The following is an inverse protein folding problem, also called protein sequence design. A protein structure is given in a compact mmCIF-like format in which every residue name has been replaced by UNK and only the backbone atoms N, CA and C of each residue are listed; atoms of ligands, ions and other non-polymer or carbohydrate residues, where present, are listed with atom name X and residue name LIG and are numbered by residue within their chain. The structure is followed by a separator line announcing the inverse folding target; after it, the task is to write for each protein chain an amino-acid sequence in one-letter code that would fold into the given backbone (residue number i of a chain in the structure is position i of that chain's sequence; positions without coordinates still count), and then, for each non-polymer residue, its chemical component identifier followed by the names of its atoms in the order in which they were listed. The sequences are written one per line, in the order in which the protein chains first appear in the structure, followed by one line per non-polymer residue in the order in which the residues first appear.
data_IF_593216229158
#
_entry.id   IF_593216229158
#
_cell.length_a   1.000
_cell.length_b   1.000
_cell.length_c   1.000
_cell.angle_alpha   90.00
_cell.angle_beta   90.00
_cell.angle_gamma   90.00
#
_symmetry.space_group_name_H-M   'P 1'
#
loop_
_entity.id
_entity.type
_entity.pdbx_description
1 polymer ?
#
# COMPACT_ATOMS: atom_id res chain seq x y z
N UNK A 1 -0.40 -11.50 -7.00
CA UNK A 1 -0.27 -12.66 -5.80
C UNK A 1 1.31 -12.51 -5.03
N UNK A 2 2.24 -12.42 -5.46
CA UNK A 2 3.14 -11.72 -5.17
C UNK A 2 3.55 -11.19 -3.70
N UNK A 3 2.73 -9.84 -3.51
CA UNK A 3 3.37 -9.28 -2.87
C UNK A 3 2.32 -10.06 -1.25
N UNK A 4 0.98 -10.46 -1.39
CA UNK A 4 0.30 -10.87 -0.24
C UNK A 4 1.27 -11.84 0.24
N UNK A 5 2.29 -13.14 -0.11
CA UNK A 5 2.73 -14.25 -0.09
C UNK A 5 4.31 -13.70 0.88
N UNK A 6 4.37 -12.53 0.06
CA UNK A 6 5.80 -11.62 0.96
C UNK A 6 5.43 -11.42 2.32
N UNK A 7 4.04 -10.75 2.52
CA UNK A 7 3.51 -9.94 3.81
C UNK A 7 3.19 -11.16 4.75
N UNK A 8 2.74 -12.34 3.98
CA UNK A 8 2.29 -13.01 4.75
C UNK A 8 3.59 -14.23 5.75
N UNK A 9 4.41 -14.62 4.74
CA UNK A 9 5.76 -15.02 4.91
C UNK A 9 6.72 -14.79 5.43
N UNK A 10 6.81 -12.84 5.53
CA UNK A 10 8.20 -12.11 5.74
C UNK A 10 8.91 -12.80 5.33
N UNK A 11 9.04 -13.32 3.81
CA UNK A 11 9.86 -13.74 2.73
C UNK A 11 10.12 -13.36 1.30
N UNK A 12 11.01 -12.78 0.42
CA UNK A 12 10.96 -13.03 -0.85
C UNK A 12 12.05 -13.95 -1.56
N UNK A 13 11.46 -14.24 -2.80
CA UNK A 13 12.11 -14.41 -3.56
C UNK A 13 12.56 -13.93 -4.98
N UNK A 14 13.36 -13.74 -5.56
CA UNK A 14 13.89 -12.90 -6.40
C UNK A 14 13.38 -13.78 -8.07
N UNK A 15 13.14 -12.99 -9.16
CA UNK A 15 12.84 -13.31 -10.21
C UNK A 15 14.08 -14.03 -11.10
N UNK A 16 13.70 -15.70 -11.26
CA UNK A 16 14.60 -16.16 -11.67
C UNK A 16 15.39 -17.17 -10.64
N UNK A 17 15.31 -17.13 -9.11
CA UNK A 17 15.19 -17.61 -8.41
C UNK A 17 14.37 -18.48 -7.57
N UNK A 18 14.68 -19.84 -7.12
CA UNK A 18 14.07 -20.48 -6.10
C UNK A 18 14.45 -20.31 -4.16
N UNK A 19 15.27 -19.75 -4.08
CA UNK A 19 15.56 -19.65 -2.61
C UNK A 19 14.97 -18.35 -2.03
N UNK A 20 14.09 -18.80 -1.08
CA UNK A 20 13.38 -17.74 -0.30
C UNK A 20 14.62 -17.39 0.53
N UNK A 21 14.34 -15.28 0.49
CA UNK A 21 15.21 -14.69 1.79
C UNK A 21 14.33 -13.80 2.58
N UNK A 22 14.10 -14.04 3.97
CA UNK A 22 13.99 -13.28 4.80
C UNK A 22 14.80 -12.17 5.32
N UNK A 23 12.64 -11.22 5.22
CA UNK A 23 12.83 -9.47 5.45
C UNK A 23 12.35 -9.71 6.62
N UNK A 24 12.92 -8.39 7.20
CA UNK A 24 12.36 -7.20 8.13
C UNK A 24 11.85 -6.05 8.03
N UNK A 25 10.81 -5.59 7.25
CA UNK A 25 10.18 -4.22 6.78
C UNK A 25 9.15 -3.38 7.21
N UNK A 26 8.94 -2.43 7.31
CA UNK A 26 7.82 -1.96 7.41
C UNK A 26 7.03 -1.34 6.09
N UNK A 27 5.83 -1.44 6.05
CA UNK A 27 5.41 -1.52 4.85
C UNK A 27 4.34 -0.17 4.79
N UNK A 28 4.91 0.86 3.96
CA UNK A 28 3.86 1.86 3.99
C UNK A 28 3.36 1.92 2.62
N UNK A 29 2.24 2.12 2.09
CA UNK A 29 0.86 2.03 0.48
C UNK A 29 0.60 3.33 0.85
N UNK A 30 0.40 4.16 -0.89
CA UNK A 30 -0.42 5.29 -0.92
C UNK A 30 -0.96 4.60 -1.81
N UNK A 31 -2.06 5.36 -2.42
CA UNK A 31 -2.84 5.24 -3.89
C UNK A 31 -3.77 6.56 -3.84
N UNK A 32 -3.68 7.66 -5.16
CA UNK A 32 -4.22 8.50 -5.20
C UNK A 32 -5.91 7.62 -6.15
N UNK A 33 -6.03 6.57 -6.35
CA UNK A 33 -7.28 5.96 -6.62
C UNK A 33 -7.83 5.13 -5.52
N UNK A 34 -9.51 5.30 -5.21
CA UNK A 34 -10.20 4.94 -4.18
C UNK A 34 -10.38 3.34 -4.05
N UNK A 35 -9.18 2.94 -3.54
CA UNK A 35 -9.15 1.16 -3.07
C UNK A 35 -9.87 0.75 -2.79
N UNK A 36 -11.24 1.45 -2.26
CA UNK A 36 -12.31 0.45 -1.89
C UNK A 36 -13.24 0.48 -3.65
N UNK A 37 -13.11 1.05 -4.36
CA UNK A 37 -14.01 0.66 -5.63
C UNK A 37 -12.98 -0.30 -6.36
N UNK A 38 -11.83 0.04 -6.44
CA UNK A 38 -11.56 -0.87 -7.48
C UNK A 38 -11.44 -1.80 -6.78
N UNK A 39 -11.92 -2.21 -5.27
CA UNK A 39 -11.83 -3.62 -4.87
C UNK A 39 -13.23 -4.18 -5.19
N UNK A 40 -14.34 -3.22 -4.86
CA UNK A 40 -15.72 -3.47 -5.86
C UNK A 40 -15.53 -3.93 -7.28
N UNK A 41 -14.64 -3.60 -7.56
CA UNK A 41 -14.62 -3.65 -8.88
C UNK A 41 -13.68 -4.90 -9.53
N UNK A 42 -13.42 -5.37 -8.51
CA UNK A 42 -11.98 -6.80 -8.49
C UNK A 42 -11.02 -6.60 -9.26
N UNK A 43 -10.44 -5.30 -9.21
CA UNK A 43 -9.16 -5.05 -10.02
C UNK A 43 -8.10 -4.66 -8.68
N UNK A 44 -9.09 -5.01 -7.82
CA UNK A 44 -8.18 -4.66 -6.41
C UNK A 44 -8.56 -5.81 -5.20
N UNK A 45 -7.48 -6.83 -4.88
CA UNK A 45 -7.78 -8.11 -4.05
C UNK A 45 -8.23 -7.75 -2.96
N UNK A 46 -9.23 -8.21 -1.79
CA UNK A 46 -9.62 -7.86 -0.67
C UNK A 46 -8.93 -8.03 0.23
N UNK A 47 -8.20 -9.26 0.19
CA UNK A 47 -6.96 -10.21 0.95
C UNK A 47 -6.42 -9.22 1.30
N UNK A 48 -5.19 -8.54 0.41
CA UNK A 48 -4.14 -7.56 -0.07
C UNK A 48 -4.69 -6.95 0.97
N UNK A 49 -5.97 -5.53 0.49
CA UNK A 49 -6.36 -5.13 1.72
C UNK A 49 -6.61 -5.08 3.06
N UNK A 50 -7.40 -5.93 3.26
CA UNK A 50 -7.07 -6.43 5.17
C UNK A 50 -6.18 -6.41 5.47
N UNK A 51 -4.95 -6.94 5.01
CA UNK A 51 -3.84 -7.09 5.58
C UNK A 51 -2.47 -5.91 5.51
N UNK A 52 -2.99 -4.53 4.04
CA UNK A 52 -2.34 -3.14 4.45
C UNK A 52 -2.99 -2.65 5.12
N UNK A 53 -4.17 -2.60 5.25
CA UNK A 53 -5.39 -1.61 5.88
C UNK A 53 -5.41 -1.64 7.05
N UNK A 54 -3.72 -1.96 8.51
CA UNK A 54 -4.50 -1.60 9.36
C UNK A 54 -4.69 0.07 9.94
N UNK A 55 -3.89 1.12 9.19
CA UNK A 55 -4.16 2.42 9.63
C UNK A 55 -4.32 3.30 8.83
N UNK A 56 -5.59 3.51 7.97
CA UNK A 56 -5.90 4.70 6.95
C UNK A 56 -5.16 5.89 6.94
N UNK A 57 -4.72 6.62 6.04
CA UNK A 57 -4.27 8.34 6.55
C UNK A 57 -4.69 8.89 5.50
N UNK A 58 -6.12 9.37 5.56
CA UNK A 58 -6.82 10.54 4.91
C UNK A 58 -5.85 11.34 4.27
N UNK A 59 -5.14 11.83 3.31
CA UNK A 59 -4.58 13.23 2.76
C UNK A 59 -5.77 14.10 1.92
N UNK A 60 -5.80 15.01 2.98
CA UNK A 60 -6.47 16.07 2.17
C UNK A 60 -5.81 16.99 0.67
N UNK A 61 -6.67 16.76 -0.18
CA UNK A 61 -5.85 17.87 -1.37
C UNK A 61 -5.71 19.43 -0.27
N UNK A 62 -4.90 19.98 -1.30
CA UNK A 62 -3.48 21.15 -1.03
C UNK A 62 -4.98 22.65 -1.07
N UNK A 63 -5.84 22.48 -1.85
CA UNK A 63 -7.21 23.08 -2.15
C UNK A 63 -7.65 23.70 -0.74
N UNK A 64 -7.90 22.37 -0.28
CA UNK A 64 -8.49 22.32 1.57
C UNK A 64 -7.52 22.28 2.58
N UNK A 65 -6.51 22.90 2.04
CA UNK A 65 -4.85 23.36 3.31
C UNK A 65 -4.56 24.46 2.69
N UNK A 66 -5.35 25.50 2.29
CA UNK A 66 -4.72 26.97 2.39
C UNK A 66 -3.62 27.73 2.76
N UNK A 67 -3.85 26.98 4.22
CA UNK A 67 -3.02 27.38 5.29
C UNK A 67 -1.76 27.35 4.85
N UNK A 68 -1.24 26.09 4.56
CA UNK A 68 0.13 25.47 4.51
C UNK A 68 0.53 26.48 2.98
N UNK A 69 0.14 27.31 2.16
CA UNK A 69 0.92 27.42 1.09
C UNK A 69 2.59 28.60 1.57
N UNK A 70 2.05 29.51 2.51
CA UNK A 70 3.04 30.17 2.97
C UNK A 70 4.27 29.41 3.44
N UNK A 71 4.30 28.29 4.02
CA UNK A 71 5.44 27.61 4.52
C UNK A 71 6.39 26.55 2.71
N UNK A 72 5.01 26.69 1.85
CA UNK A 72 5.81 25.94 0.78
C UNK A 72 6.20 26.44 -0.57
N UNK A 73 6.46 28.06 -0.24
CA UNK A 73 6.75 28.92 -1.42
C UNK A 73 8.20 29.78 -1.01
#
# INVERSE_FOLDING_TARGET
AKLLTVLQNRQVVRVGSHKPRDIDIRLICASNMSIQKMTAQQEFRQDLLYRINTVEIQLPPLRERQEDLPLLV
#
